data_IF_421939590123
#
_entry.id   IF_421939590123
#
_cell.length_a   1.000
_cell.length_b   1.000
_cell.length_c   1.000
_cell.angle_alpha   90.00
_cell.angle_beta   90.00
_cell.angle_gamma   90.00
#
_symmetry.space_group_name_H-M   'P 1'
#
loop_
_entity.id
_entity.type
_entity.pdbx_description
1 polymer ?
#
# COMPACT_ATOMS: atom_id res chain seq x y z
N UNK A 1 5.88 -15.18 6.77
CA UNK A 1 5.49 -14.16 5.94
C UNK A 1 5.51 -14.16 4.48
N UNK A 2 4.67 -13.87 3.90
CA UNK A 2 3.61 -13.70 2.72
C UNK A 2 4.98 -13.40 1.78
N UNK A 3 4.90 -14.05 0.67
CA UNK A 3 5.30 -13.32 -0.62
C UNK A 3 5.55 -12.07 -0.84
N UNK A 4 4.26 -11.68 -1.05
CA UNK A 4 4.58 -9.91 -1.53
C UNK A 4 4.74 -9.69 -0.54
N UNK A 5 5.08 -9.55 0.84
CA UNK A 5 5.15 -8.81 1.31
C UNK A 5 6.89 -8.46 1.86
N UNK A 6 7.59 -9.64 1.44
CA UNK A 6 9.41 -9.93 0.81
C UNK A 6 9.45 -8.96 -0.15
N UNK A 7 8.50 -8.94 -1.10
CA UNK A 7 8.77 -8.52 -2.49
C UNK A 7 8.62 -7.20 -1.95
N UNK A 8 7.30 -6.12 -0.63
CA UNK A 8 7.16 -5.07 -1.08
C UNK A 8 8.68 -4.17 -0.11
N UNK A 9 9.14 -5.15 0.90
CA UNK A 9 10.42 -5.09 1.51
C UNK A 9 11.24 -4.78 0.99
N UNK A 10 11.74 -5.62 0.02
CA UNK A 10 12.50 -5.84 -0.70
C UNK A 10 12.67 -4.40 -2.00
N UNK A 11 11.25 -4.32 -2.34
CA UNK A 11 11.03 -3.09 -3.46
C UNK A 11 11.34 -1.77 -2.21
N UNK A 12 11.00 -1.17 -1.26
CA UNK A 12 10.82 -0.27 -0.59
C UNK A 12 12.63 -0.28 0.08
N UNK A 13 13.15 -0.98 0.43
CA UNK A 13 14.84 -1.06 0.77
C UNK A 13 15.77 -0.52 -0.51
N UNK A 14 15.27 -0.97 -1.81
CA UNK A 14 16.23 -1.15 -2.92
C UNK A 14 17.70 -2.08 -2.91
N UNK A 15 18.20 -1.68 -3.98
CA UNK A 15 19.54 -2.37 -3.87
C UNK A 15 20.55 -2.45 -2.80
N UNK A 16 21.08 -3.89 -2.75
CA UNK A 16 22.02 -3.17 -0.87
C UNK A 16 22.96 -2.62 -1.27
N UNK A 17 23.80 -1.85 -0.42
CA UNK A 17 24.76 -0.84 -0.84
C UNK A 17 26.13 -2.07 -0.63
N UNK A 18 26.70 -2.43 -1.50
CA UNK A 18 27.69 -3.29 -0.71
C UNK A 18 28.65 -2.10 0.16
N UNK A 19 28.84 -3.08 1.38
CA UNK A 19 30.40 -2.46 2.02
C UNK A 19 31.70 -3.22 1.32
N UNK A 20 31.91 -2.00 0.57
CA UNK A 20 33.04 -2.66 0.21
C UNK A 20 33.52 -2.49 -1.79
N UNK A 21 35.25 -2.31 -1.83
CA UNK A 21 35.71 -2.13 -3.11
C UNK A 21 35.44 -2.72 -4.12
N UNK A 22 34.03 -3.91 -4.20
CA UNK A 22 33.76 -4.55 -4.96
C UNK A 22 32.88 -3.87 -6.31
N UNK A 23 33.63 -2.63 -6.98
CA UNK A 23 32.78 -2.16 -7.97
C UNK A 23 32.27 -2.42 -9.13
N UNK A 24 32.14 -4.15 -9.51
CA UNK A 24 32.27 -4.33 -10.84
C UNK A 24 31.10 -5.27 -10.98
N UNK A 25 30.01 -5.90 -9.68
CA UNK A 25 28.96 -6.31 -9.93
C UNK A 25 27.52 -5.35 -10.56
N UNK A 26 27.32 -5.96 -11.75
CA UNK A 26 26.15 -5.50 -12.84
C UNK A 26 24.80 -5.77 -11.35
N UNK A 27 24.49 -4.32 -10.81
CA UNK A 27 23.25 -3.94 -9.75
C UNK A 27 22.13 -4.70 -10.29
N UNK A 28 21.39 -6.14 -9.48
CA UNK A 28 20.04 -5.73 -10.31
C UNK A 28 19.65 -4.58 -9.86
N UNK A 29 18.52 -4.06 -11.05
CA UNK A 29 17.79 -3.06 -10.18
C UNK A 29 16.66 -3.35 -10.29
N UNK A 30 16.26 -2.64 -8.55
CA UNK A 30 14.97 -3.05 -8.43
C UNK A 30 14.18 -2.16 -8.12
N UNK A 31 12.94 -2.18 -8.22
CA UNK A 31 12.03 -0.91 -8.52
C UNK A 31 11.25 -0.39 -7.18
N UNK A 32 11.16 0.40 -6.68
CA UNK A 32 10.62 0.65 -5.53
C UNK A 32 9.37 0.80 -5.27
N UNK A 33 8.96 0.00 -6.41
CA UNK A 33 6.89 -0.12 -6.32
C UNK A 33 6.48 -1.34 -6.94
N UNK A 34 6.12 -2.42 -6.38
CA UNK A 34 5.74 -3.22 -7.07
C UNK A 34 4.61 -3.00 -8.59
N UNK A 35 4.53 -3.92 -9.58
CA UNK A 35 3.56 -4.02 -10.38
C UNK A 35 2.76 -4.69 -10.27
N UNK A 36 1.54 -5.17 -9.92
CA UNK A 36 0.44 -6.18 -9.87
C UNK A 36 -0.91 -5.96 -10.74
N UNK A 37 -1.48 -7.26 -11.02
CA UNK A 37 -1.95 -6.90 -12.35
C UNK A 37 -3.40 -7.53 -11.65
N UNK A 38 -4.71 -6.75 -11.93
CA UNK A 38 -6.29 -7.47 -11.49
C UNK A 38 -6.51 -8.26 -12.93
N UNK A 39 -7.55 -9.19 -13.02
CA UNK A 39 -8.09 -10.30 -13.72
C UNK A 39 -9.24 -10.76 -12.88
N UNK A 40 -10.02 -11.11 -14.01
CA UNK A 40 -11.34 -12.27 -13.53
C UNK A 40 -10.93 -13.32 -12.94
N UNK A 41 -11.45 -14.04 -12.87
CA UNK A 41 -12.09 -15.73 -12.45
C UNK A 41 -11.78 -16.18 -14.20
N UNK A 42 -11.36 -17.06 -14.30
CA UNK A 42 -11.49 -17.47 -15.38
C UNK A 42 -10.45 -17.06 -16.85
N UNK A 43 -10.21 -15.79 -16.60
CA UNK A 43 -9.25 -15.24 -17.40
C UNK A 43 -8.31 -15.80 -17.82
N UNK A 44 -7.86 -16.73 -17.86
CA UNK A 44 -6.28 -17.08 -18.37
C UNK A 44 -5.33 -16.96 -19.48
N UNK A 45 -6.25 -15.62 -20.51
CA UNK A 45 -5.38 -14.88 -21.25
C UNK A 45 -4.51 -13.70 -20.30
N UNK A 46 -5.76 -13.23 -19.23
CA UNK A 46 -4.83 -12.10 -18.35
C UNK A 46 -3.61 -12.47 -17.66
N UNK A 47 -4.07 -13.71 -17.11
CA UNK A 47 -3.13 -14.36 -16.38
C UNK A 47 -1.63 -14.86 -17.13
N UNK A 48 -1.94 -14.83 -18.45
CA UNK A 48 -0.75 -15.40 -19.31
C UNK A 48 -0.25 -14.12 -19.60
N UNK A 49 -0.66 -12.78 -19.52
CA UNK A 49 -0.42 -11.15 -19.58
C UNK A 49 0.54 -10.94 -18.28
N UNK A 50 -0.18 -11.55 -17.40
CA UNK A 50 0.75 -11.09 -15.95
C UNK A 50 2.26 -11.65 -16.14
N UNK A 51 2.21 -13.01 -16.32
CA UNK A 51 3.33 -13.62 -16.79
C UNK A 51 4.34 -12.91 -18.06
N UNK A 52 3.88 -13.13 -18.66
CA UNK A 52 4.52 -12.43 -20.45
C UNK A 52 5.18 -10.88 -20.32
N UNK A 53 4.20 -10.11 -19.19
CA UNK A 53 4.46 -9.11 -18.65
C UNK A 53 4.96 -8.68 -17.86
N UNK A 54 6.29 -9.57 -17.33
CA UNK A 54 6.72 -9.81 -15.63
C UNK A 54 6.05 -9.25 -14.70
N UNK A 55 5.22 -9.22 -14.17
CA UNK A 55 4.02 -8.35 -12.99
C UNK A 55 4.91 -9.20 -12.04
N UNK A 56 4.90 -8.62 -10.83
CA UNK A 56 5.33 -8.76 -9.36
C UNK A 56 4.34 -9.58 -8.60
N UNK A 57 3.13 -9.41 -9.11
CA UNK A 57 2.35 -10.46 -8.63
C UNK A 57 0.94 -9.88 -9.51
N UNK A 58 -0.61 -11.29 -8.76
CA UNK A 58 -1.37 -10.75 -9.63
C UNK A 58 -3.03 -10.48 -8.54
N UNK A 59 -3.80 -10.72 -8.99
CA UNK A 59 -4.93 -10.48 -7.87
C UNK A 59 -6.26 -11.02 -8.47
N UNK A 60 -6.74 -12.12 -8.74
CA UNK A 60 -7.70 -12.75 -9.55
C UNK A 60 -8.81 -12.21 -8.55
N UNK A 61 -10.08 -11.87 -9.29
CA UNK A 61 -11.18 -11.09 -8.92
C UNK A 61 -12.29 -11.80 -9.19
N UNK A 62 -13.33 -11.27 -8.72
CA UNK A 62 -14.68 -12.52 -8.91
C UNK A 62 -14.87 -13.49 -8.48
N UNK A 63 -14.47 -14.41 -7.73
CA UNK A 63 -13.64 -15.79 -7.21
C UNK A 63 -15.34 -16.40 -6.80
N UNK A 64 -15.96 -15.26 -6.01
CA UNK A 64 -17.31 -15.73 -5.56
C UNK A 64 -18.80 -16.30 -6.85
N UNK A 65 -18.60 -15.75 -7.30
CA UNK A 65 -19.78 -15.89 -8.66
C UNK A 65 -19.14 -17.06 -9.59
N UNK A 66 -17.53 -17.21 -9.53
CA UNK A 66 -16.84 -17.90 -10.29
C UNK A 66 -17.16 -19.75 -10.22
N UNK A 67 -17.04 -20.75 -11.05
CA UNK A 67 -17.10 -22.14 -10.89
C UNK A 67 -15.16 -22.04 -10.45
N UNK A 68 -15.32 -23.22 -9.66
CA UNK A 68 -14.08 -23.39 -8.93
C UNK A 68 -12.79 -23.70 -10.29
N UNK A 69 -13.22 -24.37 -10.91
CA UNK A 69 -12.51 -24.80 -12.47
C UNK A 69 -12.28 -23.70 -13.20
N UNK A 70 -12.95 -22.69 -12.85
CA UNK A 70 -12.65 -21.10 -13.94
C UNK A 70 -11.53 -20.54 -12.88
N UNK A 71 -11.80 -20.61 -11.68
CA UNK A 71 -10.60 -19.91 -10.81
C UNK A 71 -9.35 -20.90 -10.83
N UNK A 72 -9.13 -22.05 -10.56
CA UNK A 72 -7.89 -23.17 -10.81
C UNK A 72 -7.43 -23.11 -11.92
N UNK A 73 -7.90 -22.75 -12.95
CA UNK A 73 -7.50 -22.10 -14.28
C UNK A 73 -6.57 -21.15 -14.42
N UNK A 74 -7.34 -20.25 -13.83
CA UNK A 74 -6.57 -18.98 -13.74
C UNK A 74 -4.91 -18.77 -13.06
N UNK A 75 -5.48 -19.56 -12.15
CA UNK A 75 -4.47 -19.87 -11.21
C UNK A 75 -3.31 -20.66 -11.76
N UNK A 76 -3.32 -21.29 -12.66
CA UNK A 76 -2.50 -22.28 -13.28
C UNK A 76 -2.00 -21.77 -14.38
N UNK A 77 -2.48 -20.70 -15.13
CA UNK A 77 -2.04 -20.02 -15.94
C UNK A 77 -0.91 -18.90 -15.18
N UNK A 78 -0.96 -18.87 -13.85
CA UNK A 78 -0.15 -17.42 -13.30
C UNK A 78 1.22 -18.59 -12.59
N UNK A 79 1.83 -19.35 -13.37
CA UNK A 79 2.60 -20.01 -13.15
C UNK A 79 4.01 -19.16 -13.02
N UNK A 80 4.77 -19.07 -11.83
CA UNK A 80 5.70 -18.66 -11.15
C UNK A 80 5.00 -17.18 -10.69
N UNK A 81 4.25 -16.52 -10.99
CA UNK A 81 3.98 -15.64 -10.54
C UNK A 81 3.11 -15.34 -8.88
N UNK A 82 3.26 -14.62 -7.97
CA UNK A 82 2.71 -14.01 -6.38
C UNK A 82 1.23 -14.28 -7.10
N UNK A 83 0.20 -14.77 -6.97
CA UNK A 83 -1.05 -14.60 -6.44
C UNK A 83 -1.92 -14.28 -4.88
N UNK A 84 -2.96 -13.09 -5.21
CA UNK A 84 -4.03 -13.28 -4.07
C UNK A 84 -5.36 -13.06 -4.97
N UNK A 85 -6.15 -13.50 -3.97
CA UNK A 85 -7.44 -13.44 -4.34
C UNK A 85 -8.71 -12.36 -3.83
N UNK A 86 -9.14 -12.03 -4.08
CA UNK A 86 -10.29 -10.69 -3.96
C UNK A 86 -11.26 -11.96 -3.34
N UNK A 87 -11.84 -11.79 -1.93
CA UNK A 87 -12.64 -11.98 -1.29
C UNK A 87 -13.69 -11.53 -1.40
N UNK A 88 -15.30 -12.18 -1.74
CA UNK A 88 -16.28 -11.43 -1.53
C UNK A 88 -17.04 -12.60 -0.69
N UNK A 89 -18.57 -12.13 -0.25
CA UNK A 89 -19.15 -12.68 0.71
C UNK A 89 -19.53 -14.06 0.32
N UNK A 90 -19.57 -14.28 -0.70
CA UNK A 90 -19.55 -15.72 -1.24
C UNK A 90 -18.53 -16.70 -1.19
N UNK A 91 -17.58 -16.15 -0.98
CA UNK A 91 -16.28 -17.49 -1.19
C UNK A 91 -15.36 -16.52 0.18
N UNK A 92 -15.70 -16.84 1.41
CA UNK A 92 -15.08 -15.90 2.78
C UNK A 92 -13.66 -16.76 3.06
N UNK A 93 -13.31 -17.78 1.84
CA UNK A 93 -11.67 -18.14 2.09
C UNK A 93 -11.33 -18.14 0.65
N UNK A 94 -9.97 -17.87 0.57
CA UNK A 94 -8.90 -17.93 -0.92
C UNK A 94 -8.58 -19.34 -1.20
N UNK A 95 -8.66 -19.76 -2.34
CA UNK A 95 -8.01 -21.10 -2.56
C UNK A 95 -6.38 -21.49 -2.35
N UNK A 96 -6.46 -22.90 -2.01
CA UNK A 96 -5.02 -23.24 -1.86
C UNK A 96 -4.04 -22.90 -2.51
N UNK A 97 -2.76 -22.09 -2.05
CA UNK A 97 -1.57 -21.63 -2.67
C UNK A 97 -1.55 -20.22 -3.22
N UNK A 98 -2.36 -19.56 -2.81
CA UNK A 98 -2.70 -18.17 -2.73
C UNK A 98 -2.03 -17.20 -1.54
N UNK A 99 -1.16 -16.51 -2.42
CA UNK A 99 -0.10 -16.02 -0.89
C UNK A 99 -0.99 -14.85 -0.31
N UNK A 100 -1.89 -14.01 -1.02
CA UNK A 100 -2.26 -13.25 -0.35
C UNK A 100 -4.03 -13.43 -0.79
N UNK A 101 -4.74 -12.56 0.20
CA UNK A 101 -5.67 -12.29 0.16
C UNK A 101 -6.10 -10.70 0.51
N UNK A 102 -7.27 -9.95 -0.51
CA UNK A 102 -7.97 -8.98 -0.67
C UNK A 102 -9.42 -9.04 -0.54
N UNK A 103 -10.09 -8.48 0.28
CA UNK A 103 -11.78 -8.00 0.99
C UNK A 103 -11.63 -6.77 1.09
N UNK A 104 -12.91 -6.29 1.12
CA UNK A 104 -13.65 -5.24 1.13
C UNK A 104 -13.98 -4.84 2.92
N UNK A 105 -13.73 -3.62 3.16
CA UNK A 105 -13.76 -3.50 5.00
C UNK A 105 -14.77 -3.93 5.09
N UNK A 106 -16.08 -4.29 4.81
CA UNK A 106 -17.69 -3.82 5.29
C UNK A 106 -18.39 -5.17 5.45
N UNK A 107 -18.40 -6.17 4.58
CA UNK A 107 -19.06 -6.88 3.99
C UNK A 107 -18.50 -8.33 4.29
N UNK A 108 -17.48 -8.39 4.56
CA UNK A 108 -16.07 -9.77 4.44
C UNK A 108 -16.37 -10.08 6.26
N UNK A 109 -16.81 -11.43 6.19
CA UNK A 109 -16.67 -12.27 7.31
C UNK A 109 -15.28 -11.68 8.07
N UNK A 110 -15.48 -11.40 9.36
CA UNK A 110 -14.20 -11.22 10.46
C UNK A 110 -13.02 -12.51 10.51
N UNK A 111 -13.84 -13.77 10.32
CA UNK A 111 -13.38 -14.73 9.83
C UNK A 111 -12.21 -15.23 8.83
N UNK A 112 -12.35 -13.60 8.19
CA UNK A 112 -11.07 -13.68 7.26
C UNK A 112 -9.54 -13.34 7.75
N UNK A 113 -9.85 -12.82 8.48
CA UNK A 113 -9.10 -12.05 9.14
C UNK A 113 -8.20 -13.65 9.95
N UNK A 114 -8.45 -14.10 10.74
CA UNK A 114 -8.24 -15.13 11.36
C UNK A 114 -7.37 -16.10 10.77
N UNK A 115 -5.79 -16.23 11.55
CA UNK A 115 -5.37 -17.55 11.56
C UNK A 115 -4.95 -18.16 10.52
N UNK A 116 -4.64 -17.56 9.16
CA UNK A 116 -3.48 -18.31 7.92
C UNK A 116 -2.16 -17.28 7.71
N UNK A 117 -1.29 -18.01 7.79
CA UNK A 117 0.28 -17.39 7.40
C UNK A 117 -0.04 -16.63 5.94
N UNK A 118 -1.09 -16.43 5.42
CA UNK A 118 -1.15 -15.46 4.43
C UNK A 118 -1.53 -14.11 4.36
N UNK A 119 -0.50 -12.99 3.56
CA UNK A 119 -0.91 -11.78 3.43
C UNK A 119 -2.23 -11.32 3.32
N UNK A 120 -2.67 -10.37 4.52
CA UNK A 120 -4.09 -9.55 4.62
C UNK A 120 -4.21 -8.45 4.39
N UNK A 121 -4.95 -7.92 2.63
CA UNK A 121 -5.08 -6.94 1.65
C UNK A 121 -6.62 -6.60 2.38
N UNK A 122 -6.61 -5.25 2.61
CA UNK A 122 -8.06 -4.70 3.06
C UNK A 122 -8.31 -3.53 2.06
N UNK A 123 -9.19 -3.42 1.38
CA UNK A 123 -9.85 -2.45 0.36
C UNK A 123 -10.26 -1.37 1.30
N UNK A 124 -9.56 0.16 1.09
CA UNK A 124 -10.50 0.84 2.01
C UNK A 124 -10.44 1.63 1.18
N UNK A 125 -11.99 2.44 1.51
CA UNK A 125 -12.45 3.62 0.97
C UNK A 125 -12.35 4.77 1.34
N UNK A 126 -11.70 5.69 0.57
CA UNK A 126 -10.87 6.82 0.90
C UNK A 126 -11.85 8.25 1.41
N UNK A 127 -13.15 7.41 1.38
CA UNK A 127 -14.16 8.52 1.97
C UNK A 127 -14.48 8.32 3.12
N UNK A 128 -13.98 7.02 4.08
CA UNK A 128 -14.62 7.41 5.24
C UNK A 128 -14.03 8.21 6.09
N UNK A 129 -14.83 8.16 6.73
CA UNK A 129 -14.63 9.31 8.28
C UNK A 129 -13.09 9.10 8.78
N UNK A 130 -12.56 10.13 9.49
CA UNK A 130 -11.40 9.95 10.00
C UNK A 130 -10.89 9.28 11.25
N UNK A 131 -12.22 8.86 11.89
CA UNK A 131 -12.16 8.47 13.08
C UNK A 131 -12.12 6.81 12.42
N UNK A 132 -12.95 6.38 11.70
CA UNK A 132 -12.77 4.68 11.07
C UNK A 132 -11.42 4.37 10.89
N UNK A 133 -11.05 5.59 9.80
CA UNK A 133 -9.82 5.47 9.34
C UNK A 133 -8.57 5.04 9.75
N UNK A 134 -8.47 5.51 11.25
CA UNK A 134 -7.55 5.64 12.47
C UNK A 134 -8.23 3.78 12.85
N UNK A 135 -9.25 3.88 13.09
CA UNK A 135 -9.74 2.35 13.78
C UNK A 135 -9.58 1.24 12.79
N UNK A 136 -8.91 1.25 11.37
CA UNK A 136 -8.77 0.33 10.95
C UNK A 136 -7.14 -0.16 11.05
N UNK A 137 -6.00 0.42 11.52
CA UNK A 137 -4.73 0.86 11.91
C UNK A 137 -4.80 -0.47 12.97
N UNK A 138 -5.86 -0.42 14.05
CA UNK A 138 -5.60 -1.80 14.90
C UNK A 138 -6.42 -3.24 14.52
N UNK A 139 -7.14 -2.97 13.26
CA UNK A 139 -7.30 -4.56 12.85
C UNK A 139 -5.91 -5.21 12.10
N UNK A 140 -5.63 -6.40 12.61
CA UNK A 140 -4.80 -7.46 12.34
C UNK A 140 -4.86 -7.61 10.48
N UNK A 141 -4.04 -6.71 9.81
CA UNK A 141 -4.26 -6.49 8.51
C UNK A 141 -2.72 -6.02 8.29
N UNK A 142 -2.08 -6.66 6.83
CA UNK A 142 -0.77 -6.68 6.29
C UNK A 142 -0.79 -5.31 5.54
N UNK A 143 -1.71 -4.98 4.57
CA UNK A 143 -1.67 -4.15 3.52
C UNK A 143 -2.83 -3.44 3.39
N UNK A 144 -3.12 -2.22 3.05
CA UNK A 144 -4.29 -1.69 2.62
C UNK A 144 -4.36 -1.43 1.26
N UNK A 145 -5.55 -1.67 0.18
CA UNK A 145 -5.62 -1.37 -0.98
C UNK A 145 -6.72 -0.25 -1.29
N UNK A 146 -5.95 0.77 -1.82
CA UNK A 146 -6.94 2.14 -2.52
C UNK A 146 -7.07 2.00 -3.40
N UNK A 147 -8.36 2.22 -3.99
CA UNK A 147 -9.14 2.15 -5.36
C UNK A 147 -9.02 4.04 -6.07
N UNK A 148 -8.13 3.66 -7.06
CA UNK A 148 -8.01 5.24 -7.53
C UNK A 148 -8.52 5.35 -9.16
N UNK A 149 -9.74 3.93 -9.50
CA UNK A 149 -9.92 3.91 -10.58
C UNK A 149 -10.90 4.61 -10.98
N UNK A 150 -11.76 5.32 -10.29
CA UNK A 150 -12.78 5.92 -10.49
C UNK A 150 -12.66 7.43 -11.73
N UNK A 151 -11.07 7.78 -12.06
CA UNK A 151 -10.62 8.71 -13.58
C UNK A 151 -9.51 8.11 -14.02
N UNK A 152 -10.15 8.20 -15.33
CA UNK A 152 -9.31 8.07 -16.44
C UNK A 152 -7.36 8.03 -16.28
N UNK A 153 -7.07 9.48 -15.81
CA UNK A 153 -5.90 9.71 -15.43
C UNK A 153 -5.54 10.00 -14.07
N UNK A 154 -4.16 10.32 -13.54
CA UNK A 154 -4.61 10.45 -12.02
C UNK A 154 -4.53 11.87 -11.96
N UNK A 155 -5.25 12.09 -10.41
CA UNK A 155 -5.56 13.75 -9.99
C UNK A 155 -5.12 14.25 -8.86
N UNK A 156 -5.41 15.29 -8.99
CA UNK A 156 -4.71 15.67 -7.41
C UNK A 156 -5.49 15.51 -6.21
N UNK A 157 -7.46 15.25 -6.42
CA UNK A 157 -7.81 14.49 -5.94
C UNK A 157 -7.47 13.00 -5.08
N UNK A 158 -7.21 12.37 -6.57
CA UNK A 158 -6.69 11.24 -5.64
C UNK A 158 -5.62 11.05 -5.11
N UNK A 159 -4.32 11.72 -5.53
CA UNK A 159 -3.02 12.32 -4.32
C UNK A 159 -3.83 12.34 -3.35
N UNK A 160 -4.66 13.06 -2.77
CA UNK A 160 -5.34 14.10 -1.27
C UNK A 160 -5.78 12.77 -0.93
N UNK A 161 -7.01 12.72 -1.67
CA UNK A 161 -7.37 10.38 -1.34
C UNK A 161 -5.71 9.87 -0.37
N UNK A 162 -5.07 9.57 -1.32
CA UNK A 162 -4.21 8.21 -0.79
C UNK A 162 -3.41 9.19 0.37
N UNK A 163 -2.95 10.38 0.19
CA UNK A 163 -2.12 10.95 1.21
C UNK A 163 -3.18 11.34 2.43
N UNK A 164 -4.00 10.83 2.57
CA UNK A 164 -4.77 10.83 3.65
C UNK A 164 -5.19 9.13 4.33
N UNK A 165 -5.22 8.59 3.81
CA UNK A 165 -4.79 7.14 3.78
C UNK A 165 -3.28 7.32 4.19
N UNK A 166 -2.82 7.16 3.58
CA UNK A 166 -1.18 7.40 4.79
C UNK A 166 -0.85 7.99 5.84
N UNK A 167 -1.40 9.04 5.82
CA UNK A 167 -1.14 9.96 7.35
C UNK A 167 -2.14 9.05 8.38
N UNK A 168 -2.68 8.11 8.44
CA UNK A 168 -3.44 7.31 9.20
C UNK A 168 -2.79 5.83 9.74
N UNK A 169 -2.04 5.73 8.30
CA UNK A 169 -1.50 4.06 8.36
C UNK A 169 0.09 4.24 8.39
N UNK A 170 0.64 2.88 8.70
CA UNK A 170 2.09 2.93 9.06
C UNK A 170 2.63 1.51 7.97
N UNK A 171 1.10 0.91 7.10
CA UNK A 171 1.13 -0.23 6.91
C UNK A 171 1.34 0.08 5.10
N UNK A 172 1.59 -0.94 4.69
CA UNK A 172 1.83 -1.13 3.16
C UNK A 172 0.71 -0.85 2.15
N UNK A 173 0.68 0.25 1.19
CA UNK A 173 -0.45 0.87 0.51
C UNK A 173 -0.53 -0.08 -1.08
N UNK A 174 -1.01 -0.21 -1.17
CA UNK A 174 -1.77 -0.90 -3.07
C UNK A 174 -2.35 0.28 -3.64
N UNK A 175 -1.75 0.40 -4.49
CA UNK A 175 -2.83 1.48 -5.25
C UNK A 175 -3.71 0.80 -6.43
N UNK A 176 -4.85 1.02 -6.56
CA UNK A 176 -5.50 0.41 -7.99
C UNK A 176 -5.63 1.43 -9.12
N UNK A 177 -5.26 1.75 -9.66
CA UNK A 177 -5.50 2.36 -10.98
C UNK A 177 -6.35 2.00 -12.20
N UNK A 178 -7.43 2.87 -12.69
CA UNK A 178 -7.89 2.53 -14.14
C UNK A 178 -7.31 2.39 -15.13
N UNK A 179 -5.73 3.06 -15.53
CA UNK A 179 -5.09 2.90 -16.77
C UNK A 179 -3.63 2.43 -16.54
N UNK A 180 -2.71 2.20 -17.32
CA UNK A 180 -1.33 2.42 -16.88
C UNK A 180 -0.58 4.01 -16.71
N UNK A 181 -0.20 3.85 -15.64
CA UNK A 181 0.52 5.37 -15.39
C UNK A 181 1.64 5.72 -15.90
N UNK A 182 1.36 6.99 -16.63
CA UNK A 182 3.07 7.61 -17.24
C UNK A 182 4.21 7.75 -15.96
N UNK A 183 5.04 7.79 -16.42
CA UNK A 183 6.03 8.05 -15.86
C UNK A 183 6.31 9.11 -14.42
N UNK A 184 5.42 10.61 -14.57
CA UNK A 184 5.11 11.42 -13.61
C UNK A 184 4.06 10.91 -12.84
N UNK A 185 3.28 10.32 -13.24
CA UNK A 185 2.30 9.91 -11.82
C UNK A 185 2.74 8.73 -11.05
N UNK A 186 3.69 7.91 -11.79
CA UNK A 186 4.58 6.58 -10.98
C UNK A 186 5.34 7.14 -9.95
N UNK A 187 5.70 8.35 -10.11
CA UNK A 187 6.65 9.26 -9.25
C UNK A 187 5.60 10.27 -8.53
N UNK A 188 4.59 10.33 -8.69
CA UNK A 188 3.63 11.05 -8.16
C UNK A 188 2.44 10.20 -6.76
N UNK A 189 2.52 8.55 -7.85
CA UNK A 189 2.35 7.47 -6.48
C UNK A 189 3.09 7.34 -5.44
N UNK A 190 4.92 7.02 -5.74
CA UNK A 190 5.58 6.70 -4.56
C UNK A 190 5.73 7.65 -3.76
N UNK A 191 5.66 9.09 -4.47
CA UNK A 191 6.11 9.96 -3.13
C UNK A 191 4.72 10.22 -2.67
N UNK A 192 3.67 9.65 -2.71
CA UNK A 192 2.15 9.69 -2.00
C UNK A 192 2.58 8.24 -1.06
N UNK A 193 3.49 7.72 -1.30
CA UNK A 193 3.60 6.73 -0.67
C UNK A 193 2.91 5.10 -0.93
N UNK A 194 2.80 4.88 -2.02
CA UNK A 194 2.39 3.66 -2.61
C UNK A 194 3.56 2.94 -2.17
N UNK A 195 3.06 1.46 -1.88
CA UNK A 195 4.43 0.43 -2.28
C UNK A 195 3.90 -0.54 -3.87
N UNK A 196 2.68 -0.42 -3.67
CA UNK A 196 2.36 -0.81 -5.29
C UNK A 196 1.04 -0.12 -5.90
N UNK A 197 1.29 -0.91 -7.42
CA UNK A 197 0.53 0.03 -8.53
C UNK A 197 -0.30 -1.41 -8.85
N UNK A 198 -1.34 -1.56 -8.60
CA UNK A 198 -2.27 -2.47 -9.33
C UNK A 198 -3.01 -2.11 -10.40
N UNK A 199 -3.10 -2.30 -11.71
CA UNK A 199 -4.07 -2.57 -12.60
C UNK A 199 -4.42 -3.34 -13.57
N UNK A 200 -5.36 -3.25 -14.43
CA UNK A 200 -6.38 -3.57 -15.03
C UNK A 200 -6.14 -4.46 -15.91
N UNK A 201 -5.99 -6.21 -16.04
CA UNK A 201 -5.46 -6.79 -17.07
C UNK A 201 -6.18 -6.36 -18.47
N UNK A 202 -7.60 -6.44 -18.29
CA UNK A 202 -8.46 -6.28 -19.24
C UNK A 202 -7.93 -5.29 -20.60
N UNK A 203 -7.86 -5.50 -21.84
CA UNK A 203 -6.96 -4.38 -22.44
C UNK A 203 -5.72 -3.97 -22.63
N UNK A 204 -5.07 -4.58 -21.28
CA UNK A 204 -3.58 -4.62 -21.37
C UNK A 204 -3.12 -5.48 -22.31
N UNK A 205 -1.47 -4.40 -23.06
CA UNK A 205 -0.81 -5.65 -23.43
C UNK A 205 0.52 -5.99 -22.51
N UNK A 206 1.15 -7.46 -23.04
CA UNK A 206 2.46 -7.46 -22.81
C UNK A 206 3.40 -6.67 -22.92
N UNK A 207 3.98 -5.65 -24.24
CA UNK A 207 4.40 -4.74 -24.54
C UNK A 207 4.36 -3.96 -23.78
N UNK A 208 3.25 -3.46 -22.99
CA UNK A 208 2.62 -1.94 -22.49
C UNK A 208 2.85 -2.19 -20.87
N UNK A 209 2.77 -3.72 -20.13
CA UNK A 209 2.99 -4.02 -18.75
C UNK A 209 4.59 -3.54 -19.04
N UNK A 210 5.28 -4.35 -19.72
CA UNK A 210 6.87 -4.59 -19.56
C UNK A 210 7.47 -3.12 -19.63
N UNK A 211 6.94 -2.33 -20.96
CA UNK A 211 7.44 -0.89 -20.97
C UNK A 211 6.78 -0.17 -19.19
N UNK A 212 5.86 0.08 -18.53
CA UNK A 212 5.56 0.38 -17.47
C UNK A 212 6.48 -0.15 -16.53
N UNK A 213 7.01 -1.20 -16.49
CA UNK A 213 7.83 -1.83 -15.52
C UNK A 213 9.50 -1.54 -15.71
N UNK A 214 9.44 -0.92 -17.00
CA UNK A 214 10.51 -0.33 -17.41
C UNK A 214 10.75 1.01 -16.87
N UNK A 215 9.81 1.78 -16.70
CA UNK A 215 10.00 3.43 -16.01
C UNK A 215 9.91 2.70 -14.58
N UNK A 216 9.01 1.94 -13.96
CA UNK A 216 9.12 1.38 -12.32
C UNK A 216 10.59 1.51 -11.88
N UNK A 217 11.51 0.43 -12.86
CA UNK A 217 12.89 0.08 -12.50
C UNK A 217 13.92 1.67 -12.79
N UNK A 218 13.25 2.68 -13.47
CA UNK A 218 14.31 3.73 -13.40
C UNK A 218 13.62 4.80 -12.17
N UNK A 219 12.84 4.69 -11.80
CA UNK A 219 12.36 5.45 -10.66
C UNK A 219 13.25 5.30 -9.30
N UNK A 220 13.98 6.75 -9.03
CA UNK A 220 14.73 6.06 -7.78
C UNK A 220 13.93 6.08 -6.13
N UNK A 221 15.01 5.24 -5.55
CA UNK A 221 14.39 5.01 -4.40
C UNK A 221 14.46 5.86 -3.05
N UNK A 222 13.35 6.66 -3.48
CA UNK A 222 12.99 8.21 -2.47
C UNK A 222 12.64 9.24 -2.96
N UNK A 223 11.81 10.17 -2.21
CA UNK A 223 11.20 11.38 -3.26
C UNK A 223 12.17 12.09 -4.08
N UNK A 224 11.47 12.34 -5.19
CA UNK A 224 11.90 13.05 -5.99
C UNK A 224 12.21 14.67 -5.30
N UNK A 225 13.92 15.02 -4.89
CA UNK A 225 14.23 16.21 -4.43
C UNK A 225 13.43 17.26 -5.39
N UNK A 226 12.18 17.79 -5.03
CA UNK A 226 11.87 18.82 -5.74
C UNK A 226 12.80 19.85 -5.97
N UNK A 227 13.20 20.70 -6.79
CA UNK A 227 14.01 21.69 -6.58
C UNK A 227 13.46 22.67 -6.26
N UNK A 228 13.64 23.23 -4.91
CA UNK A 228 13.17 23.67 -3.87
C UNK A 228 13.03 25.67 -4.81
N UNK A 229 11.49 25.49 -5.44
CA UNK A 229 10.60 26.52 -6.01
C UNK A 229 10.02 27.23 -4.64
N UNK A 230 10.15 27.95 -3.69
CA UNK A 230 10.16 28.76 -2.93
C UNK A 230 8.05 28.39 -2.15
N UNK A 231 8.31 27.56 -0.97
CA UNK A 231 7.11 27.64 -0.32
C UNK A 231 6.51 26.73 0.18
N UNK A 232 7.11 25.80 0.04
CA UNK A 232 6.01 24.12 0.31
C UNK A 232 5.99 24.49 2.13
N UNK A 233 4.94 24.52 2.74
CA UNK A 233 4.67 24.80 4.41
C UNK A 233 4.84 23.32 4.75
N UNK A 234 5.86 22.79 5.41
CA UNK A 234 5.49 21.22 5.60
C UNK A 234 4.79 21.11 6.58
N UNK A 235 3.48 20.58 6.48
CA UNK A 235 2.20 20.89 7.27
C UNK A 235 2.27 19.32 7.85
N UNK A 236 3.67 19.17 7.97
CA UNK A 236 3.07 17.86 9.00
C UNK A 236 4.45 17.92 10.00
N UNK A 237 4.84 18.59 10.73
CA UNK A 237 5.66 18.67 12.13
C UNK A 237 4.05 17.82 12.77
N UNK A 238 4.18 17.35 13.62
CA UNK A 238 3.02 16.78 14.43
C UNK A 238 3.79 17.80 15.84
N UNK A 239 2.71 18.48 16.39
CA UNK A 239 2.85 19.50 17.76
C UNK A 239 2.68 18.40 18.11
N UNK A 240 4.05 18.09 18.96
CA UNK A 240 4.40 17.72 20.30
C UNK A 240 4.19 18.69 21.29
N UNK A 241 3.27 18.75 22.08
CA UNK A 241 3.00 19.87 23.06
C UNK A 241 4.64 19.61 24.00
N UNK A 242 4.80 21.10 23.69
CA UNK A 242 6.03 21.74 24.35
C UNK A 242 5.61 21.27 25.99
N UNK A 243 6.33 20.76 26.72
CA UNK A 243 6.25 21.11 28.18
C UNK A 243 7.15 22.24 28.86
N UNK A 244 6.13 23.47 28.57
CA UNK A 244 6.32 24.41 29.36
C UNK A 244 7.03 24.42 30.48
N UNK A 245 8.52 25.67 31.10
CA UNK A 245 8.95 24.86 32.30
C UNK A 245 7.67 25.30 33.39
N UNK A 246 7.35 24.30 33.95
CA UNK A 246 6.75 25.08 35.39
C UNK A 246 7.21 26.08 36.55
N UNK A 247 6.32 27.54 36.16
CA UNK A 247 6.77 28.54 36.62
C UNK A 247 6.65 28.02 38.15
N UNK A 248 6.94 28.00 39.53
CA UNK A 248 6.97 27.68 40.87
C UNK A 248 6.66 29.29 40.95
N UNK A 249 5.03 29.66 41.19
CA UNK A 249 4.98 30.03 41.86
C UNK A 249 5.61 30.52 43.88
N UNK A 250 5.76 31.59 44.05
CA UNK A 250 6.55 31.38 45.49
C UNK A 250 5.22 31.26 46.69
N UNK A 251 5.48 30.63 47.24
CA UNK A 251 4.40 30.60 48.30
C UNK A 251 4.70 31.41 49.66
N UNK A 252 3.36 31.90 49.75
CA UNK A 252 3.03 33.15 50.59
C UNK A 252 3.65 32.65 52.19
N UNK A 253 4.64 33.50 52.45
CA UNK A 253 4.51 33.64 54.13
C UNK A 253 3.43 33.76 55.10
N UNK A 254 3.50 32.92 55.95
CA UNK A 254 2.84 32.46 57.05
C UNK A 254 3.25 33.28 57.99
N UNK A 255 2.92 34.73 58.54
CA UNK A 255 3.38 35.66 59.27
C UNK A 255 2.57 35.32 60.51
N UNK A 256 3.45 34.60 61.68
CA UNK A 256 2.64 34.73 63.30
C UNK A 256 2.32 35.39 63.69
N UNK A 257 1.91 35.57 64.07
CA UNK A 257 1.03 37.04 64.94
C UNK A 257 0.15 36.19 66.31
N UNK A 258 0.93 35.97 67.01
CA UNK A 258 0.46 35.90 68.53
C UNK A 258 0.25 36.68 69.09
N UNK A 259 -0.76 37.18 69.42
CA UNK A 259 -1.42 37.85 70.75
C UNK A 259 -2.66 37.62 71.62
N UNK A 260 -2.28 37.34 72.31
CA UNK A 260 -2.55 37.48 74.24
C UNK A 260 -4.44 37.88 74.69
N UNK A 261 -5.07 36.71 74.75
CA UNK A 261 -5.62 37.03 76.32
C UNK A 261 -6.36 38.24 76.37
N UNK A 262 -7.53 38.44 77.23
CA UNK A 262 -7.94 37.30 78.42
C UNK A 262 -8.98 37.03 78.08
#
# INVERSE_FOLDING_TARGET
MGELLDKLERASRGAATPLGFASAVKREKIAPMLLLGALAAGDAAGAKLAVDGALDGAIVVGTGGAKKADVDRSVAALDGVTFGVWLDEAQPKAPDGADFQVFSSEATPAGALSGDERTTVMQVVPELDDSLLRTIEALPVDAFLVSLADAGSLTVRQLMRLARVRGVTSRWILVHVASLPTKEELEQLRDAGAGAVVVDLAGATAASLKATRELLLELPHGPTKRKKGRGVVTLLAAAAPASGPSRREPEPDEDDDDDDEP
#
